data_IF_145688790884
#
_entry.id   IF_145688790884
#
_cell.length_a   1.000
_cell.length_b   1.000
_cell.length_c   1.000
_cell.angle_alpha   90.00
_cell.angle_beta   90.00
_cell.angle_gamma   90.00
#
_symmetry.space_group_name_H-M   'P 1'
#
loop_
_entity.id
_entity.type
_entity.pdbx_description
1 polymer ?
#
# COMPACT_ATOMS: atom_id res chain seq x y z
N UNK A 1 20.90 -40.02 -23.36
CA UNK A 1 21.04 -39.97 -21.90
C UNK A 1 22.35 -38.81 -21.51
N UNK A 2 21.27 -37.33 -21.61
CA UNK A 2 21.73 -36.33 -21.10
C UNK A 2 20.64 -35.24 -20.16
N UNK A 3 20.78 -34.86 -19.04
CA UNK A 3 19.59 -34.25 -18.42
C UNK A 3 20.21 -32.66 -18.32
N UNK A 4 19.10 -32.10 -18.80
CA UNK A 4 19.23 -30.38 -18.20
C UNK A 4 18.26 -30.20 -17.37
N UNK A 5 18.24 -30.40 -16.10
CA UNK A 5 17.72 -29.85 -15.11
C UNK A 5 17.03 -28.30 -15.04
N UNK A 6 15.82 -28.45 -14.42
CA UNK A 6 15.27 -26.56 -14.46
C UNK A 6 16.24 -25.63 -13.31
N UNK A 7 16.32 -24.72 -13.78
CA UNK A 7 16.54 -23.04 -13.25
C UNK A 7 15.48 -22.03 -12.70
N UNK A 8 13.96 -22.48 -13.10
CA UNK A 8 13.62 -20.79 -13.31
C UNK A 8 12.60 -21.39 -12.08
N UNK A 9 12.70 -22.19 -10.66
CA UNK A 9 11.70 -22.92 -9.74
C UNK A 9 12.68 -21.96 -8.78
N UNK A 10 13.39 -22.13 -8.42
CA UNK A 10 14.31 -21.50 -6.91
C UNK A 10 14.43 -20.05 -6.78
N UNK A 11 14.46 -18.89 -7.79
CA UNK A 11 14.14 -17.53 -7.33
C UNK A 11 13.40 -16.70 -7.06
N UNK A 12 12.35 -17.13 -7.74
CA UNK A 12 10.57 -17.05 -7.15
C UNK A 12 10.26 -17.70 -5.31
N UNK A 13 10.72 -18.17 -5.25
CA UNK A 13 10.51 -18.78 -3.62
C UNK A 13 11.33 -18.01 -2.95
N UNK A 14 12.26 -17.34 -2.85
CA UNK A 14 13.39 -16.97 -2.24
C UNK A 14 12.78 -15.72 -2.07
N UNK A 15 12.63 -14.58 -3.30
CA UNK A 15 11.80 -13.46 -2.95
C UNK A 15 11.10 -13.80 -1.77
N UNK A 16 9.45 -14.53 -2.60
CA UNK A 16 8.83 -14.35 -1.89
C UNK A 16 8.95 -15.16 -0.39
N UNK A 17 9.57 -15.85 0.06
CA UNK A 17 10.12 -15.97 1.72
C UNK A 17 10.60 -14.91 2.38
N UNK A 18 11.98 -14.07 1.32
CA UNK A 18 12.14 -12.39 1.86
C UNK A 18 11.08 -11.67 2.21
N UNK A 19 10.20 -11.76 1.47
CA UNK A 19 9.09 -10.93 1.54
C UNK A 19 8.17 -11.19 2.92
N UNK A 20 7.68 -12.63 2.98
CA UNK A 20 6.67 -13.13 3.66
C UNK A 20 7.52 -12.66 5.76
N UNK A 21 8.84 -12.82 5.51
CA UNK A 21 9.90 -12.81 7.41
C UNK A 21 9.62 -11.04 7.47
N UNK A 22 9.48 -10.48 6.41
CA UNK A 22 9.36 -9.13 6.50
C UNK A 22 8.30 -8.43 7.03
N UNK A 23 7.09 -9.60 6.87
CA UNK A 23 5.56 -8.93 7.34
C UNK A 23 5.54 -9.60 8.81
N UNK A 24 6.39 -11.28 9.08
CA UNK A 24 6.64 -11.96 10.41
C UNK A 24 7.23 -11.09 10.86
N UNK A 25 8.25 -10.20 11.01
CA UNK A 25 8.68 -9.08 11.89
C UNK A 25 7.53 -7.66 12.57
N UNK A 26 6.79 -7.65 11.83
CA UNK A 26 6.19 -6.40 12.02
C UNK A 26 5.09 -6.29 13.58
N UNK A 27 5.42 -5.30 14.29
CA UNK A 27 4.46 -5.19 15.54
C UNK A 27 3.06 -4.98 15.94
N UNK A 28 2.55 -4.88 14.43
CA UNK A 28 1.56 -4.32 14.32
C UNK A 28 0.53 -5.25 13.14
N UNK A 29 -0.89 -5.53 13.14
CA UNK A 29 -1.66 -6.21 11.52
C UNK A 29 -1.54 -5.81 10.69
N UNK A 30 -1.43 -6.50 9.45
CA UNK A 30 -1.43 -6.44 8.45
C UNK A 30 -3.07 -6.29 8.28
N UNK A 31 -3.23 -5.60 7.24
CA UNK A 31 -4.71 -5.16 6.33
C UNK A 31 -4.72 -5.60 4.90
N UNK A 32 -5.53 -6.40 4.66
CA UNK A 32 -6.11 -6.66 2.96
C UNK A 32 -7.10 -6.51 2.98
N UNK A 33 -7.71 -6.64 1.57
CA UNK A 33 -9.40 -7.26 1.12
C UNK A 33 -9.58 -8.36 2.10
N UNK A 34 -11.15 -8.46 2.60
CA UNK A 34 -11.67 -8.48 3.66
C UNK A 34 -11.96 -10.46 2.42
N UNK A 35 -12.51 -11.26 3.13
CA UNK A 35 -13.12 -12.72 2.31
C UNK A 35 -13.96 -12.35 1.30
N UNK A 36 -14.71 -11.48 1.29
CA UNK A 36 -15.79 -11.15 -0.12
C UNK A 36 -14.87 -11.36 -1.19
N UNK A 37 -13.59 -10.68 -1.32
CA UNK A 37 -12.52 -10.88 -2.51
C UNK A 37 -12.05 -11.96 -2.62
N UNK A 38 -12.03 -12.74 -3.55
CA UNK A 38 -11.96 -13.81 -3.83
C UNK A 38 -10.78 -13.91 -5.02
N UNK A 39 -10.24 -13.09 -5.30
CA UNK A 39 -9.20 -12.88 -6.61
C UNK A 39 -7.73 -13.31 -5.98
N UNK A 40 -6.71 -13.11 -6.83
CA UNK A 40 -5.54 -13.12 -6.06
C UNK A 40 -4.47 -12.47 -5.13
N UNK A 41 -4.14 -12.59 -4.78
CA UNK A 41 -3.18 -12.04 -3.64
C UNK A 41 -1.77 -11.77 -3.36
N UNK A 42 -1.48 -10.97 -3.50
CA UNK A 42 0.04 -11.15 -3.50
C UNK A 42 0.93 -9.99 -2.42
N UNK A 43 2.08 -10.10 -1.75
CA UNK A 43 2.63 -9.31 -1.08
C UNK A 43 3.78 -8.21 -1.74
N UNK A 44 3.86 -7.14 -1.27
CA UNK A 44 4.46 -6.00 -1.76
C UNK A 44 5.62 -6.29 -0.75
N UNK A 45 7.34 -5.23 -1.02
CA UNK A 45 8.14 -5.24 0.13
C UNK A 45 7.94 -4.39 1.03
N UNK A 46 7.97 -4.44 2.34
CA UNK A 46 8.07 -3.82 3.81
C UNK A 46 9.06 -2.64 3.54
N UNK A 47 8.45 -1.92 4.30
CA UNK A 47 9.26 -0.50 4.59
C UNK A 47 9.64 -0.61 6.13
N UNK A 48 11.14 -0.41 6.70
CA UNK A 48 11.75 -0.46 7.40
C UNK A 48 12.67 0.63 7.87
N UNK A 49 12.62 1.36 9.34
CA UNK A 49 13.35 2.32 10.16
C UNK A 49 15.39 1.67 9.83
N UNK A 50 16.03 2.92 10.02
CA UNK A 50 17.32 2.26 10.12
C UNK A 50 17.80 1.37 10.96
N UNK A 51 17.19 1.12 12.04
CA UNK A 51 17.40 0.02 13.25
C UNK A 51 16.59 -1.43 12.77
N UNK A 52 16.11 -1.48 11.52
CA UNK A 52 15.41 -3.12 11.24
C UNK A 52 14.05 -2.60 11.27
N UNK A 53 13.37 -1.63 12.24
CA UNK A 53 11.98 -1.63 13.16
C UNK A 53 11.03 -1.70 11.38
N UNK A 54 10.16 -2.50 11.02
CA UNK A 54 9.03 -2.40 10.13
C UNK A 54 8.07 -1.17 10.31
N UNK A 55 7.88 -0.08 9.62
CA UNK A 55 7.24 0.79 9.87
C UNK A 55 5.75 0.72 9.13
N UNK A 56 6.07 0.32 7.43
CA UNK A 56 4.68 -0.05 6.90
C UNK A 56 5.24 -0.85 5.79
N UNK A 57 4.09 -1.28 5.31
CA UNK A 57 4.27 -2.25 3.92
C UNK A 57 2.76 -2.36 3.18
N UNK A 58 2.80 -3.47 2.31
CA UNK A 58 1.34 -3.30 1.11
C UNK A 58 0.99 -4.74 0.50
N UNK A 59 -0.28 -5.10 0.75
CA UNK A 59 -0.88 -6.00 0.01
C UNK A 59 -1.51 -6.05 -1.19
N UNK A 60 -1.26 -6.79 -2.23
CA UNK A 60 -2.03 -6.04 -3.05
C UNK A 60 -3.17 -7.60 -3.65
N UNK A 61 -4.22 -7.34 -4.38
CA UNK A 61 -5.16 -7.56 -4.69
C UNK A 61 -5.81 -7.59 -5.94
N UNK A 62 -6.32 -8.91 -6.57
CA UNK A 62 -5.81 -8.76 -8.23
C UNK A 62 -5.36 -8.97 -9.15
N UNK A 63 -5.12 -8.74 -10.27
CA UNK A 63 -3.90 -8.64 -11.54
C UNK A 63 -2.70 -7.72 -10.97
N UNK A 64 -1.72 -8.04 -10.56
CA UNK A 64 -0.41 -7.70 -9.97
C UNK A 64 0.31 -6.79 -11.38
N UNK A 65 0.32 -5.55 -11.02
CA UNK A 65 0.73 -4.27 -12.12
C UNK A 65 2.10 -4.55 -12.61
N UNK A 66 2.22 -4.59 -13.72
CA UNK A 66 3.35 -4.67 -14.23
C UNK A 66 3.99 -3.33 -15.52
N UNK A 67 4.83 -3.24 -15.09
CA UNK A 67 5.65 -1.82 -16.20
C UNK A 67 5.56 -2.02 -17.46
N UNK A 68 4.99 -3.50 -18.12
CA UNK A 68 5.06 -3.58 -19.66
C UNK A 68 3.13 -3.73 -19.84
N UNK A 69 2.30 -3.42 -19.32
CA UNK A 69 1.17 -3.41 -20.18
C UNK A 69 1.21 -1.97 -20.80
N UNK A 70 0.77 -2.24 -22.06
CA UNK A 70 0.40 -1.06 -23.07
C UNK A 70 -1.00 0.01 -22.60
N UNK A 71 -2.04 -0.77 -21.99
CA UNK A 71 -2.78 -0.38 -22.14
C UNK A 71 -3.46 -0.42 -20.47
N UNK A 72 -3.83 0.96 -19.71
CA UNK A 72 -4.43 1.18 -18.55
C UNK A 72 -5.37 0.24 -17.75
N UNK A 73 -6.41 0.42 -18.81
CA UNK A 73 -7.58 -0.58 -19.28
C UNK A 73 -7.65 -2.01 -18.75
N UNK A 74 -6.72 -2.45 -19.00
CA UNK A 74 -6.56 -4.28 -18.99
C UNK A 74 -6.09 -4.35 -16.96
N UNK A 75 -5.93 -3.11 -16.73
CA UNK A 75 -5.27 -3.27 -15.07
C UNK A 75 -6.53 -3.50 -14.19
N UNK A 76 -6.71 -4.55 -12.96
CA UNK A 76 -7.80 -4.57 -12.32
C UNK A 76 -7.01 -5.07 -10.86
N UNK A 77 -6.67 -4.08 -10.39
CA UNK A 77 -6.05 -4.51 -9.18
C UNK A 77 -6.31 -3.26 -7.76
N UNK A 78 -6.39 -3.83 -6.63
CA UNK A 78 -6.17 -2.59 -5.47
C UNK A 78 -5.24 -2.99 -4.49
N UNK A 79 -4.35 -2.15 -3.81
CA UNK A 79 -3.15 -2.26 -2.85
C UNK A 79 -3.65 -1.45 -1.43
N UNK A 80 -3.40 -2.44 -0.81
CA UNK A 80 -3.90 -1.90 0.71
C UNK A 80 -2.47 -1.56 1.06
N UNK A 81 -2.05 -0.64 1.93
CA UNK A 81 -0.75 -0.22 2.55
C UNK A 81 -1.57 0.38 3.92
N UNK A 82 -0.58 -0.61 4.95
CA UNK A 82 -0.63 -0.56 6.07
C UNK A 82 0.36 0.13 6.60
N UNK A 83 0.10 1.20 7.91
CA UNK A 83 1.22 1.97 8.00
C UNK A 83 0.85 1.55 9.77
N UNK A 84 2.05 1.35 10.06
CA UNK A 84 2.33 1.69 11.98
C UNK A 84 1.55 2.62 12.85
N UNK A 85 0.91 2.78 13.27
CA UNK A 85 0.50 4.13 14.51
C UNK A 85 1.78 4.38 15.02
N UNK A 86 2.78 5.64 14.82
CA UNK A 86 3.50 5.47 15.53
C UNK A 86 3.88 7.66 16.45
N UNK A 87 4.00 7.25 17.58
CA UNK A 87 3.65 8.83 18.14
C UNK A 87 5.34 9.49 17.31
N UNK A 88 6.06 10.98 17.07
CA UNK A 88 7.24 11.44 17.39
C UNK A 88 7.96 10.62 18.05
N UNK A 89 8.92 10.40 17.23
CA UNK A 89 10.27 9.43 18.34
C UNK A 89 11.53 9.91 17.99
N UNK A 90 12.91 9.45 18.85
CA UNK A 90 14.34 9.95 18.48
C UNK A 90 14.39 8.84 17.22
N UNK A 91 15.38 8.85 16.18
CA UNK A 91 15.99 7.71 15.40
C UNK A 91 17.48 7.31 16.50
N UNK A 92 17.05 6.29 16.13
CA UNK A 92 17.94 5.14 16.75
C UNK A 92 19.34 5.51 16.83
N UNK A 93 19.32 5.75 15.51
CA UNK A 93 21.12 6.44 15.53
C UNK A 93 21.64 7.64 15.96
N UNK A 94 20.59 8.16 16.80
CA UNK A 94 21.01 9.47 17.24
C UNK A 94 20.75 11.03 16.55
N UNK A 95 20.63 11.09 15.35
CA UNK A 95 20.71 11.75 14.19
C UNK A 95 19.56 12.40 13.83
N UNK A 96 19.02 12.34 14.74
CA UNK A 96 16.98 13.63 14.22
C UNK A 96 16.28 12.26 15.19
N UNK A 97 15.27 13.04 14.91
CA UNK A 97 13.82 12.80 14.96
C UNK A 97 12.74 12.69 14.17
N UNK A 98 12.33 11.02 14.05
CA UNK A 98 10.83 10.38 13.45
C UNK A 98 10.01 11.34 13.59
N UNK A 99 9.18 11.83 12.70
CA UNK A 99 8.08 12.19 12.64
C UNK A 99 7.19 11.15 12.84
N UNK A 100 5.14 11.45 13.42
CA UNK A 100 4.60 10.65 13.99
C UNK A 100 3.85 10.25 12.70
N UNK A 101 3.85 9.01 12.21
CA UNK A 101 2.45 8.54 11.33
C UNK A 101 1.83 9.06 11.34
N UNK A 102 1.07 9.12 10.39
CA UNK A 102 -0.63 9.60 10.65
C UNK A 102 -1.51 9.27 9.05
N UNK A 103 -2.67 9.68 9.14
CA UNK A 103 -3.37 8.75 7.54
C UNK A 103 -2.55 9.60 6.76
N UNK A 104 -2.20 11.16 6.64
CA UNK A 104 -1.43 11.80 5.71
C UNK A 104 -0.67 11.29 5.15
N UNK A 105 0.52 10.61 6.02
CA UNK A 105 1.69 9.17 5.37
C UNK A 105 0.80 8.19 4.79
N UNK A 106 -0.38 7.33 5.14
CA UNK A 106 -0.93 6.45 4.70
C UNK A 106 -1.06 6.70 3.23
N UNK A 107 -1.74 8.22 2.97
CA UNK A 107 -2.38 8.96 2.07
C UNK A 107 -1.18 8.94 1.24
N UNK A 108 -0.22 9.25 1.26
CA UNK A 108 0.91 9.87 0.96
C UNK A 108 1.81 8.55 0.11
N UNK A 109 2.12 7.64 0.48
CA UNK A 109 2.21 6.15 0.05
C UNK A 109 1.17 5.57 -0.61
N UNK A 110 0.10 5.52 -0.73
CA UNK A 110 -1.13 5.14 -1.35
C UNK A 110 -1.36 5.82 -2.82
N UNK A 111 -0.62 7.03 -2.64
CA UNK A 111 -0.97 8.37 -3.77
C UNK A 111 0.56 8.00 -4.96
N UNK A 112 1.42 8.08 -3.76
CA UNK A 112 2.90 7.30 -4.72
C UNK A 112 2.71 6.06 -4.95
N UNK A 113 1.98 4.91 -5.02
CA UNK A 113 2.05 3.33 -4.92
C UNK A 113 1.12 3.73 -6.69
N UNK A 114 -0.18 4.29 -6.60
CA UNK A 114 -1.19 4.50 -7.84
C UNK A 114 -0.04 5.26 -9.09
N UNK A 115 1.14 6.37 -8.79
CA UNK A 115 1.69 7.01 -9.47
C UNK A 115 2.89 6.24 -10.26
N UNK A 116 3.37 5.20 -9.22
CA UNK A 116 4.61 4.51 -9.83
C UNK A 116 3.89 3.13 -10.72
N UNK A 117 2.64 2.90 -10.70
CA UNK A 117 1.71 2.25 -12.05
C UNK A 117 1.20 3.24 -12.75
N UNK A 118 1.74 4.45 -13.06
CA UNK A 118 0.88 5.14 -13.96
C UNK A 118 2.23 5.55 -14.55
N UNK A 119 2.18 4.79 -16.21
CA UNK A 119 3.42 5.32 -16.93
C UNK A 119 3.10 6.01 -17.94
N UNK A 120 3.92 7.43 -18.79
CA UNK A 120 3.46 8.05 -19.31
C UNK A 120 4.15 7.16 -20.41
N UNK A 121 3.87 5.93 -21.35
CA UNK A 121 4.29 5.67 -22.41
C UNK A 121 5.13 6.70 -23.71
N UNK A 122 4.95 7.91 -23.75
CA UNK A 122 5.27 8.60 -24.83
C UNK A 122 6.52 9.53 -24.08
N UNK A 123 6.78 10.18 -22.95
CA UNK A 123 7.75 10.46 -22.28
C UNK A 123 9.15 10.22 -22.43
N UNK A 124 10.14 10.88 -22.53
CA UNK A 124 11.51 10.84 -22.81
C UNK A 124 11.81 9.99 -21.26
N UNK A 125 13.00 10.01 -20.70
CA UNK A 125 13.58 9.94 -19.46
C UNK A 125 13.44 10.75 -18.52
N UNK A 126 13.56 11.98 -19.26
CA UNK A 126 14.40 13.35 -17.67
C UNK A 126 12.89 13.94 -18.07
N UNK A 127 12.19 14.05 -19.25
CA UNK A 127 10.51 14.71 -18.62
C UNK A 127 9.96 13.54 -17.50
N UNK A 128 10.09 11.89 -17.81
CA UNK A 128 9.50 11.12 -17.29
C UNK A 128 9.61 11.66 -15.73
N UNK A 129 10.93 11.91 -15.41
CA UNK A 129 11.32 11.85 -14.01
C UNK A 129 10.79 13.38 -13.04
N UNK A 130 11.04 14.68 -14.28
CA UNK A 130 10.30 15.86 -13.49
C UNK A 130 8.51 15.49 -13.69
N UNK A 131 8.06 14.65 -13.99
CA UNK A 131 6.35 14.13 -14.05
C UNK A 131 6.09 13.59 -12.96
N UNK A 132 7.50 12.73 -12.46
CA UNK A 132 7.01 12.04 -10.98
C UNK A 132 7.49 12.82 -9.73
N UNK A 133 8.64 13.74 -10.30
CA UNK A 133 8.53 14.46 -9.20
C UNK A 133 7.44 15.59 -8.68
N UNK A 134 6.79 16.05 -10.06
CA UNK A 134 5.83 17.11 -9.75
C UNK A 134 4.46 15.87 -9.11
N UNK A 135 4.15 14.83 -9.48
CA UNK A 135 2.67 14.09 -9.45
C UNK A 135 3.52 13.66 -7.64
N UNK A 136 4.48 13.53 -7.09
CA UNK A 136 5.12 13.06 -5.55
C UNK A 136 4.81 14.13 -5.07
N UNK A 137 5.06 15.43 -5.46
CA UNK A 137 4.79 16.65 -4.77
C UNK A 137 3.38 16.92 -4.79
N UNK A 138 2.55 17.30 -5.85
CA UNK A 138 0.78 16.99 -5.53
C UNK A 138 0.81 15.58 -4.60
N UNK A 139 1.06 15.08 -4.42
CA UNK A 139 0.81 13.68 -3.74
C UNK A 139 0.97 14.45 -1.94
N UNK A 140 2.27 14.86 -1.90
CA UNK A 140 2.76 15.70 -0.67
C UNK A 140 1.31 16.39 -0.21
N UNK A 141 1.04 17.75 -1.10
CA UNK A 141 0.49 18.43 -1.18
C UNK A 141 -0.88 17.82 -0.33
N UNK A 142 -1.83 17.09 -0.86
CA UNK A 142 -3.20 16.51 -1.12
C UNK A 142 -2.77 15.11 0.30
N UNK A 143 -1.73 15.01 0.72
CA UNK A 143 -1.62 14.56 1.90
C UNK A 143 -1.81 15.19 2.88
N UNK A 144 -1.14 16.45 3.29
CA UNK A 144 -0.83 17.20 4.30
C UNK A 144 -2.44 17.90 4.14
N UNK A 145 -3.09 18.51 3.51
CA UNK A 145 -4.19 18.25 4.01
C UNK A 145 -6.06 17.50 3.56
N UNK A 146 -5.78 16.50 4.00
CA UNK A 146 -6.74 15.90 4.55
C UNK A 146 -8.32 16.18 4.23
N UNK A 147 -8.61 17.70 4.58
CA UNK A 147 -9.80 18.29 4.68
C UNK A 147 -9.94 19.39 3.53
N UNK A 148 -9.21 19.09 2.97
CA UNK A 148 -9.96 20.41 1.41
C UNK A 148 -10.09 19.45 0.38
N UNK A 149 -10.53 20.22 -0.71
CA UNK A 149 -11.52 19.96 -1.44
C UNK A 149 -11.11 19.12 -2.45
N UNK A 150 -10.13 18.47 -2.43
CA UNK A 150 -9.34 17.68 -3.16
C UNK A 150 -9.74 16.03 -2.47
N UNK A 151 -10.32 15.97 -1.54
CA UNK A 151 -10.97 14.51 -0.97
C UNK A 151 -12.32 14.68 -0.69
N UNK A 152 -13.10 13.36 -0.19
CA UNK A 152 -14.10 13.30 -0.10
C UNK A 152 -14.39 12.15 1.08
N UNK A 153 -15.36 12.25 1.41
CA UNK A 153 -15.33 10.94 2.81
C UNK A 153 -16.34 9.60 2.24
N UNK A 154 -15.53 8.91 2.38
CA UNK A 154 -16.02 7.23 1.95
C UNK A 154 -16.54 6.57 2.98
N UNK A 155 -17.52 5.66 3.75
CA UNK A 155 -17.65 4.69 4.82
C UNK A 155 -17.28 3.60 4.13
N UNK A 156 -16.17 2.94 4.59
CA UNK A 156 -16.02 1.37 4.25
C UNK A 156 -15.56 0.38 5.81
N UNK A 157 -16.20 -0.38 5.37
CA UNK A 157 -16.00 -2.05 6.61
C UNK A 157 -14.34 -2.04 7.13
N UNK A 158 -14.07 -1.83 8.24
CA UNK A 158 -12.69 -2.59 8.75
C UNK A 158 -13.37 -3.36 9.55
N UNK A 159 -12.57 -4.72 9.63
CA UNK A 159 -13.15 -5.60 10.19
C UNK A 159 -14.51 -5.73 10.48
N UNK A 160 -15.76 -5.41 9.32
CA UNK A 160 -16.87 -5.05 9.84
C UNK A 160 -17.57 -4.26 10.21
N UNK A 161 -16.43 -2.95 10.92
CA UNK A 161 -16.72 -1.87 11.35
C UNK A 161 -16.96 -0.86 10.86
N UNK A 162 -17.93 0.11 10.24
CA UNK A 162 -18.08 1.52 9.39
C UNK A 162 -17.26 1.98 9.53
N UNK A 163 -16.07 2.43 8.82
CA UNK A 163 -14.69 3.43 9.34
C UNK A 163 -15.06 4.92 8.06
N UNK A 164 -14.30 5.99 8.94
CA UNK A 164 -14.54 6.84 7.62
C UNK A 164 -13.32 6.70 6.81
N UNK A 165 -12.89 7.35 5.47
CA UNK A 165 -11.72 7.17 4.39
C UNK A 165 -12.17 8.66 4.29
N UNK A 166 -10.76 9.25 3.44
CA UNK A 166 -10.76 10.40 2.80
C UNK A 166 -10.51 9.42 1.51
N UNK A 167 -11.15 9.89 0.33
CA UNK A 167 -10.93 9.26 -0.49
C UNK A 167 -10.67 9.97 -1.88
N UNK A 168 -10.37 10.23 -2.64
CA UNK A 168 -10.42 10.89 -4.15
C UNK A 168 -10.23 9.68 -5.06
N UNK A 169 -10.96 10.59 -6.05
CA UNK A 169 -10.63 9.07 -7.42
C UNK A 169 -9.82 10.03 -9.12
N UNK A 170 -9.32 9.56 -9.97
CA UNK A 170 -8.59 10.25 -10.61
C UNK A 170 -8.73 9.67 -11.92
N UNK A 171 -8.42 10.37 -13.21
CA UNK A 171 -8.13 9.23 -14.36
C UNK A 171 -7.16 7.90 -14.06
N UNK A 172 -6.23 8.43 -13.61
CA UNK A 172 -5.54 7.17 -13.03
C UNK A 172 -5.96 5.83 -12.41
N UNK A 173 -6.90 6.36 -11.45
CA UNK A 173 -7.69 5.31 -10.53
C UNK A 173 -7.83 5.92 -9.10
N UNK A 174 -7.89 5.65 -8.17
CA UNK A 174 -8.33 5.97 -7.23
C UNK A 174 -7.52 5.97 -5.44
N UNK A 175 -7.49 6.68 -4.44
CA UNK A 175 -6.76 6.36 -3.43
C UNK A 175 -7.84 6.88 -2.34
N UNK A 176 -7.37 5.97 -1.41
CA UNK A 176 -8.17 6.14 -0.07
C UNK A 176 -7.29 5.84 1.09
N UNK A 177 -7.46 6.84 2.35
CA UNK A 177 -6.81 7.00 4.08
C UNK A 177 -7.50 6.73 4.77
N UNK A 178 -7.51 6.45 5.67
CA UNK A 178 -7.89 6.18 7.23
C UNK A 178 -7.27 5.60 8.00
N UNK A 179 -8.08 5.51 9.28
CA UNK A 179 -7.58 4.35 10.22
C UNK A 179 -7.96 3.69 11.09
N UNK A 180 -7.36 2.58 11.24
CA UNK A 180 -8.02 1.15 11.60
C UNK A 180 -7.64 1.38 13.24
N UNK A 181 -9.12 1.32 14.32
CA UNK A 181 -8.68 1.59 15.31
C UNK A 181 -9.16 -0.14 15.49
N UNK A 182 -8.24 -1.00 16.82
CA UNK A 182 -9.35 -1.81 17.20
C UNK A 182 -10.16 -1.59 18.31
N UNK A 183 -11.33 -2.03 18.16
CA UNK A 183 -12.42 -2.50 19.50
C UNK A 183 -12.40 -0.65 20.42
N UNK A 184 -12.89 0.22 19.24
CA UNK A 184 -12.95 1.44 20.17
C UNK A 184 -11.61 2.09 21.03
N UNK A 185 -10.88 1.42 21.07
CA UNK A 185 -9.81 2.10 21.81
C UNK A 185 -8.92 3.18 21.41
N UNK A 186 -9.39 4.51 21.70
CA UNK A 186 -8.05 5.48 22.11
C UNK A 186 -7.13 5.23 21.97
N UNK A 187 -5.99 4.70 21.69
CA UNK A 187 -4.64 4.48 21.95
C UNK A 187 -3.83 3.98 21.16
N UNK A 188 -2.18 4.15 20.90
CA UNK A 188 -1.33 4.28 19.99
C UNK A 188 -1.29 2.50 19.66
N UNK A 189 -2.36 1.80 19.30
CA UNK A 189 -2.12 0.08 19.16
C UNK A 189 -2.99 -0.08 17.75
N UNK A 190 -3.13 1.11 16.74
CA UNK A 190 -3.57 1.18 15.80
C UNK A 190 -2.86 1.39 14.88
N UNK A 191 -3.79 1.10 13.41
CA UNK A 191 -3.14 1.41 12.22
C UNK A 191 -3.35 2.36 11.25
N UNK A 192 -2.78 3.23 10.16
CA UNK A 192 -3.62 3.83 9.75
C UNK A 192 -3.08 3.49 8.20
N UNK A 193 -4.31 3.09 7.51
CA UNK A 193 -4.92 2.12 6.29
C UNK A 193 -4.71 3.27 5.27
N UNK A 194 -3.67 3.10 3.88
CA UNK A 194 -3.94 3.47 2.71
C UNK A 194 -4.12 2.46 1.83
N UNK A 195 -4.89 2.89 0.75
CA UNK A 195 -5.66 2.06 -0.62
C UNK A 195 -5.49 2.44 -1.47
N UNK A 196 -4.85 2.03 -3.04
CA UNK A 196 -5.15 2.52 -4.06
C UNK A 196 -5.64 1.36 -5.38
N UNK A 197 -5.99 1.90 -6.46
CA UNK A 197 -6.37 0.77 -7.26
C UNK A 197 -6.69 1.38 -8.76
N UNK A 198 -7.02 0.56 -9.51
CA UNK A 198 -7.11 0.75 -10.97
C UNK A 198 -8.43 -0.88 -11.53
N UNK A 199 -9.50 -0.03 -12.93
CA UNK A 199 -10.12 -0.97 -13.00
C UNK A 199 -11.27 -1.61 -12.24
N UNK A 200 -10.89 -1.76 -10.30
CA UNK A 200 -11.31 -1.81 -9.88
C UNK A 200 -12.27 -0.85 -8.76
N UNK A 201 -13.42 -1.04 -8.81
CA UNK A 201 -14.35 0.07 -7.33
C UNK A 201 -13.83 -0.22 -6.52
N UNK A 202 -13.43 1.05 -5.79
CA UNK A 202 -12.88 1.50 -4.29
C UNK A 202 -14.42 1.15 -3.64
N UNK A 203 -15.36 1.39 -4.61
CA UNK A 203 -16.70 1.51 -3.28
C UNK A 203 -17.22 -0.13 -3.63
N UNK A 204 -17.88 -0.63 -1.89
CA UNK A 204 -17.56 -1.79 -1.81
C UNK A 204 -16.54 -2.57 -1.28
N UNK A 205 -15.34 -2.11 -1.32
CA UNK A 205 -14.24 -2.77 -0.78
C UNK A 205 -14.59 -2.89 0.81
N UNK A 206 -14.33 -4.02 1.53
CA UNK A 206 -14.09 -4.52 2.65
C UNK A 206 -12.68 -4.23 3.15
N UNK A 207 -12.31 -4.06 4.37
CA UNK A 207 -10.85 -4.28 4.68
C UNK A 207 -10.52 -4.97 5.97
N UNK A 208 -10.07 -6.29 6.00
CA UNK A 208 -9.89 -7.12 7.67
C UNK A 208 -8.36 -7.13 7.99
N UNK A 209 -8.11 -7.53 8.98
CA UNK A 209 -6.43 -8.10 9.39
C UNK A 209 -6.93 -8.91 8.73
N UNK A 210 -5.24 -9.28 8.19
CA UNK A 210 -4.65 -10.60 7.36
C UNK A 210 -4.22 -11.80 8.87
N UNK A 211 -5.63 -13.09 8.58
CA UNK A 211 -5.08 -13.78 9.37
C UNK A 211 -3.77 -14.94 8.79
N UNK A 212 -3.99 -15.07 7.43
CA UNK A 212 -2.52 -15.97 7.09
C UNK A 212 -2.01 -15.37 5.92
N UNK A 213 -0.72 -14.99 6.20
CA UNK A 213 -0.02 -14.72 4.84
C UNK A 213 0.59 -15.85 3.76
N UNK A 214 0.32 -16.81 3.91
CA UNK A 214 0.50 -17.76 3.49
C UNK A 214 -0.66 -17.52 2.02
N UNK A 215 -1.72 -17.03 2.02
CA UNK A 215 -2.73 -17.02 1.19
C UNK A 215 -1.90 -15.99 0.39
N UNK A 216 -1.49 -14.64 0.23
CA UNK A 216 -0.31 -14.00 0.00
C UNK A 216 0.69 -14.43 -1.16
N UNK A 217 1.20 -15.49 -0.60
CA UNK A 217 2.48 -16.38 -1.74
C UNK A 217 2.76 -16.97 -3.22
N UNK A 218 1.03 -16.48 -3.87
CA UNK A 218 1.33 -16.27 -5.37
C UNK A 218 0.83 -17.86 -5.94
#
# INVERSE_FOLDING_TARGET
>A
METTSRTVTDQVSADTGRKVDGYLLAAFPWYGLDEAFTGPRWLMRVGSAADGTVEHGATGHGVEPTIKLESPEDERFAVVVTVASRPVRRSADGTGVLEATSVSTAAWLAGSGLLSHTWPTQMDRTLRQDWLDQQTMLAWELADDLGGEGWSELMLPVDGVPTPFCYRESEYGWVLAGSASRDGAEGPEGVHLGAYGRGMSAYGLGFSVIKDLDAYEG
#
